data_IF_594324989773
#
_entry.id   IF_594324989773
#
_cell.length_a   1.000
_cell.length_b   1.000
_cell.length_c   1.000
_cell.angle_alpha   90.00
_cell.angle_beta   90.00
_cell.angle_gamma   90.00
#
_symmetry.space_group_name_H-M   'P 1'
#
loop_
_entity.id
_entity.type
_entity.pdbx_description
1 polymer ?
#
# COMPACT_ATOMS: atom_id res chain seq x y z
N UNK A 1 -31.10 -8.88 -8.88
CA UNK A 1 -30.13 -7.62 -8.00
C UNK A 1 -29.99 -8.08 -6.65
N UNK A 2 -28.44 -8.90 -6.90
CA UNK A 2 -27.91 -9.52 -5.58
C UNK A 2 -27.15 -8.10 -4.65
N UNK A 3 -27.71 -7.41 -3.92
CA UNK A 3 -27.02 -6.81 -2.72
C UNK A 3 -25.82 -7.87 -2.08
N UNK A 4 -24.92 -7.60 -2.65
CA UNK A 4 -23.81 -8.34 -1.70
C UNK A 4 -23.70 -7.23 -0.04
N UNK A 5 -24.66 -8.00 0.69
CA UNK A 5 -24.44 -7.54 1.82
C UNK A 5 -22.58 -7.40 2.52
N UNK A 6 -22.21 -6.30 2.48
CA UNK A 6 -21.36 -6.19 3.54
C UNK A 6 -21.50 -6.40 4.86
N UNK A 7 -20.16 -6.67 5.62
CA UNK A 7 -20.51 -7.14 6.71
C UNK A 7 -21.17 -6.21 8.05
N UNK A 8 -22.24 -6.68 8.50
CA UNK A 8 -22.81 -5.32 9.46
C UNK A 8 -21.34 -4.48 10.05
N UNK A 9 -22.05 -3.03 10.33
CA UNK A 9 -20.87 -2.33 10.38
C UNK A 9 -21.48 -1.68 11.45
N UNK A 10 -20.52 -1.78 12.72
CA UNK A 10 -21.31 -1.54 14.02
C UNK A 10 -21.30 0.58 13.90
N UNK A 11 -22.57 0.35 14.86
CA UNK A 11 -22.94 2.24 14.38
C UNK A 11 -21.14 2.87 14.72
N UNK A 12 -20.31 2.71 15.84
CA UNK A 12 -19.26 3.31 15.50
C UNK A 12 -18.02 3.18 14.55
N UNK A 13 -18.28 1.94 13.79
CA UNK A 13 -17.56 2.10 12.72
C UNK A 13 -18.13 2.88 11.60
N UNK A 14 -19.24 2.99 11.80
CA UNK A 14 -20.25 3.38 10.46
C UNK A 14 -19.75 5.07 10.88
N UNK A 15 -19.83 5.45 11.77
CA UNK A 15 -19.62 6.74 12.42
C UNK A 15 -17.92 7.26 12.37
N UNK A 16 -17.25 6.21 12.64
CA UNK A 16 -15.42 6.66 12.40
C UNK A 16 -14.89 7.00 10.82
N UNK A 17 -16.04 6.34 10.02
CA UNK A 17 -15.90 6.28 8.29
C UNK A 17 -16.47 7.35 7.91
N UNK A 18 -17.46 7.46 8.35
CA UNK A 18 -18.37 8.83 8.28
C UNK A 18 -17.56 10.32 8.21
N UNK A 19 -17.17 10.16 9.75
CA UNK A 19 -15.94 11.33 9.70
C UNK A 19 -14.61 11.44 9.79
N UNK A 20 -13.96 10.52 9.38
CA UNK A 20 -13.25 9.92 8.72
C UNK A 20 -12.99 10.61 6.90
N UNK A 21 -13.63 10.58 6.38
CA UNK A 21 -14.45 11.26 5.19
C UNK A 21 -13.80 12.44 5.00
N UNK A 22 -14.62 13.39 6.00
CA UNK A 22 -14.22 14.76 5.84
C UNK A 22 -12.90 15.71 6.39
N UNK A 23 -12.03 14.27 7.76
CA UNK A 23 -11.01 14.47 8.21
C UNK A 23 -10.14 13.77 7.58
N UNK A 24 -9.49 14.69 6.45
CA UNK A 24 -8.49 14.23 6.17
C UNK A 24 -7.52 13.13 7.22
N UNK A 25 -6.65 12.01 7.00
CA UNK A 25 -5.61 11.50 7.41
C UNK A 25 -4.73 12.12 7.51
N UNK A 26 -4.81 12.93 6.51
CA UNK A 26 -3.65 14.45 7.32
C UNK A 26 -3.31 14.84 8.41
N UNK A 27 -4.53 14.75 9.17
CA UNK A 27 -4.59 15.01 10.42
C UNK A 27 -4.27 14.75 11.67
N UNK A 28 -3.25 12.81 10.93
CA UNK A 28 -3.10 12.26 11.87
C UNK A 28 -1.32 12.46 11.81
N UNK A 29 -1.01 12.81 10.43
CA UNK A 29 0.42 13.56 10.32
C UNK A 29 0.47 15.29 10.66
N UNK A 30 1.30 15.40 11.60
CA UNK A 30 1.93 17.11 12.30
C UNK A 30 2.21 17.40 10.71
N UNK A 31 1.15 18.21 10.00
CA UNK A 31 2.15 19.66 8.88
C UNK A 31 3.23 19.82 9.94
N UNK A 32 4.69 19.86 9.18
CA UNK A 32 5.32 20.14 9.66
C UNK A 32 5.86 22.06 8.65
N UNK A 33 5.50 21.80 7.63
CA UNK A 33 5.55 23.46 7.07
C UNK A 33 4.43 23.68 5.72
N UNK A 34 3.61 24.60 5.40
CA UNK A 34 3.17 24.84 4.10
C UNK A 34 3.86 25.32 3.15
N UNK A 35 4.37 24.96 1.97
CA UNK A 35 5.01 25.42 0.90
C UNK A 35 3.95 25.14 -0.34
N UNK A 36 4.59 26.63 -1.16
CA UNK A 36 4.01 26.76 -2.21
C UNK A 36 5.04 25.39 -3.35
N UNK A 37 4.05 24.74 -4.14
CA UNK A 37 4.74 23.52 -5.32
C UNK A 37 4.10 24.08 -6.40
N UNK A 38 4.91 24.17 -7.57
CA UNK A 38 4.54 24.25 -8.79
C UNK A 38 4.12 22.48 -9.08
N UNK A 39 2.37 22.49 -9.93
CA UNK A 39 2.61 21.08 -9.96
C UNK A 39 2.28 20.73 -11.39
N UNK A 40 2.98 20.44 -12.54
CA UNK A 40 2.96 20.50 -13.41
C UNK A 40 2.43 21.90 -14.05
N UNK A 41 3.19 22.96 -13.80
CA UNK A 41 2.80 24.22 -14.20
C UNK A 41 2.16 24.81 -13.22
N UNK A 42 1.15 24.32 -12.76
CA UNK A 42 0.21 25.40 -11.40
C UNK A 42 0.79 25.25 -9.95
N UNK A 43 1.17 26.23 -9.70
CA UNK A 43 1.42 26.41 -8.51
C UNK A 43 0.01 26.48 -7.18
N UNK A 44 0.25 25.44 -6.10
CA UNK A 44 -0.35 25.07 -4.97
C UNK A 44 0.29 25.31 -4.13
N UNK A 45 -0.76 25.23 -2.87
CA UNK A 45 -0.11 25.30 -1.04
C UNK A 45 -0.32 24.12 -0.82
N UNK A 46 0.73 23.33 -0.13
CA UNK A 46 0.86 21.94 0.25
C UNK A 46 1.29 22.03 1.35
N UNK A 47 1.25 21.26 1.89
CA UNK A 47 1.08 20.90 3.55
C UNK A 47 2.49 19.53 3.17
N UNK A 48 3.62 20.16 3.88
CA UNK A 48 4.84 18.73 3.88
C UNK A 48 4.40 18.06 5.24
N UNK A 49 4.69 16.58 4.79
CA UNK A 49 4.08 15.50 6.05
C UNK A 49 5.40 14.78 6.14
N UNK A 50 6.16 14.40 5.37
CA UNK A 50 7.38 13.04 5.46
C UNK A 50 8.32 13.72 4.82
N UNK A 51 9.71 13.81 5.31
CA UNK A 51 10.93 13.90 4.36
C UNK A 51 11.74 14.61 5.19
N UNK A 52 12.88 15.31 4.25
CA UNK A 52 13.62 16.21 4.84
C UNK A 52 14.28 17.50 3.74
N UNK A 53 13.22 17.85 3.08
CA UNK A 53 13.38 19.39 2.45
C UNK A 53 13.45 20.10 3.27
N UNK A 54 12.21 20.05 4.23
CA UNK A 54 11.99 21.43 5.34
C UNK A 54 12.94 21.55 6.19
N UNK A 55 13.86 22.44 6.56
CA UNK A 55 15.56 22.83 7.62
C UNK A 55 15.05 22.59 8.88
N UNK A 56 14.19 22.13 9.78
CA UNK A 56 14.03 21.75 10.99
C UNK A 56 13.68 20.64 11.64
N UNK A 57 14.89 19.63 11.48
CA UNK A 57 15.35 19.12 12.51
C UNK A 57 16.43 18.48 12.20
N UNK A 58 17.17 18.60 13.73
CA UNK A 58 18.48 17.65 13.48
C UNK A 58 19.09 17.15 13.14
N UNK A 59 19.62 16.41 11.93
CA UNK A 59 19.82 14.76 11.32
C UNK A 59 20.28 14.11 12.85
N UNK A 60 19.58 13.44 13.50
CA UNK A 60 20.19 12.23 14.04
C UNK A 60 21.26 11.77 12.80
N UNK A 61 22.40 11.76 13.35
CA UNK A 61 23.70 11.31 13.25
C UNK A 61 23.47 9.22 12.49
N UNK A 62 22.90 8.84 11.97
CA UNK A 62 23.20 7.94 11.42
C UNK A 62 22.72 7.75 10.07
N UNK A 63 24.10 7.34 9.36
CA UNK A 63 24.59 6.88 8.95
C UNK A 63 23.76 5.82 8.20
N UNK A 64 22.38 6.19 7.30
CA UNK A 64 21.91 4.86 6.47
C UNK A 64 21.04 5.87 5.09
N UNK A 65 21.48 5.31 4.45
CA UNK A 65 20.86 6.28 3.36
C UNK A 65 19.11 6.10 2.46
N UNK A 66 18.85 6.32 4.00
CA UNK A 66 16.92 5.74 3.08
C UNK A 66 15.57 6.05 3.43
N UNK A 67 15.83 7.60 3.39
CA UNK A 67 14.42 8.21 3.17
C UNK A 67 14.91 9.24 1.84
N UNK A 68 14.50 8.99 1.15
CA UNK A 68 14.08 8.72 -0.77
C UNK A 68 13.50 9.62 -1.31
N UNK A 69 12.55 9.94 -0.39
CA UNK A 69 11.13 10.63 -0.92
C UNK A 69 10.20 11.85 0.18
N UNK A 70 9.97 13.33 -0.16
CA UNK A 70 9.24 13.75 0.75
C UNK A 70 7.64 13.44 -0.18
N UNK A 71 6.76 13.55 1.01
CA UNK A 71 5.34 13.47 0.80
C UNK A 71 4.45 14.95 1.33
N UNK A 72 3.65 15.50 0.40
CA UNK A 72 3.00 16.24 0.61
C UNK A 72 1.52 16.38 0.71
N UNK A 73 0.69 16.79 0.83
CA UNK A 73 -0.87 16.82 1.25
C UNK A 73 -1.49 18.18 0.63
N UNK A 74 -2.38 18.48 -0.17
CA UNK A 74 -3.10 19.52 -0.58
C UNK A 74 -5.09 19.28 -0.24
N UNK A 75 -4.80 20.09 0.64
CA UNK A 75 -6.42 20.39 1.60
C UNK A 75 -7.31 20.64 0.21
N UNK A 76 -7.37 21.52 -0.25
CA UNK A 76 -7.99 22.06 -1.31
C UNK A 76 -8.00 20.91 -2.65
N UNK A 77 -7.64 20.42 -2.63
CA UNK A 77 -8.07 19.46 -3.82
C UNK A 77 -8.14 17.76 -3.47
N UNK A 78 -7.73 17.44 -1.65
CA UNK A 78 -7.32 16.20 -1.07
C UNK A 78 -6.85 15.42 -1.86
N UNK A 79 -5.80 15.93 -1.99
CA UNK A 79 -4.63 15.09 -3.10
C UNK A 79 -3.35 14.97 -2.53
N UNK A 80 -2.93 13.54 -2.54
CA UNK A 80 -1.30 13.61 -2.01
C UNK A 80 -0.31 13.61 -3.40
N UNK A 81 1.03 13.86 -2.65
CA UNK A 81 1.99 14.17 -3.90
C UNK A 81 3.14 13.84 -3.08
N UNK A 82 3.75 12.75 -3.69
CA UNK A 82 5.31 12.15 -3.79
C UNK A 82 6.36 12.80 -4.37
N UNK A 83 7.52 12.89 -3.87
CA UNK A 83 8.43 13.36 -4.99
C UNK A 83 9.89 12.51 -4.71
N UNK A 84 10.79 12.71 -5.45
CA UNK A 84 12.45 12.45 -5.36
C UNK A 84 12.71 13.94 -4.66
N UNK A 85 13.41 13.63 -3.75
CA UNK A 85 14.36 14.89 -2.78
C UNK A 85 14.97 15.52 -3.71
N UNK A 86 14.98 16.88 -4.12
CA UNK A 86 15.69 17.52 -4.77
C UNK A 86 17.62 17.44 -4.73
N UNK A 87 17.73 17.04 -3.51
CA UNK A 87 19.63 16.86 -3.00
C UNK A 87 19.76 15.34 -3.81
N UNK A 88 18.54 14.40 -4.32
CA UNK A 88 19.18 13.02 -4.44
C UNK A 88 19.96 13.74 -6.09
N UNK A 89 19.67 14.93 -7.07
CA UNK A 89 20.46 14.98 -8.23
C UNK A 89 21.79 15.66 -7.44
N UNK A 90 22.39 15.97 -6.27
CA UNK A 90 23.80 16.22 -5.84
C UNK A 90 24.06 14.98 -5.74
N UNK A 91 23.94 14.27 -5.32
CA UNK A 91 24.29 12.38 -4.54
C UNK A 91 24.21 11.74 -6.07
N UNK A 92 23.86 11.91 -7.02
CA UNK A 92 23.72 11.27 -8.07
C UNK A 92 22.79 10.07 -8.09
N UNK A 93 22.53 9.83 -7.26
CA UNK A 93 21.04 8.54 -6.79
C UNK A 93 19.86 9.16 -7.79
N UNK A 94 19.34 10.24 -8.09
CA UNK A 94 18.53 10.79 -8.60
C UNK A 94 17.30 10.14 -9.27
N UNK A 95 18.00 9.66 -10.69
CA UNK A 95 17.47 8.53 -11.67
C UNK A 95 17.13 6.68 -10.67
N UNK A 96 17.85 6.35 -10.05
CA UNK A 96 17.34 5.37 -9.56
C UNK A 96 16.06 5.46 -7.99
N UNK A 97 15.99 7.11 -7.74
CA UNK A 97 14.97 6.87 -7.01
C UNK A 97 13.57 7.43 -7.81
N UNK A 98 13.81 8.24 -8.68
CA UNK A 98 12.98 8.22 -10.14
C UNK A 98 12.26 6.99 -10.45
N UNK A 99 12.83 6.43 -10.56
CA UNK A 99 12.86 4.80 -11.35
C UNK A 99 11.54 3.92 -10.03
N UNK A 100 12.29 3.94 -8.83
CA UNK A 100 11.92 3.44 -7.70
C UNK A 100 10.21 4.19 -7.43
N UNK A 101 10.40 5.90 -7.85
CA UNK A 101 9.00 6.43 -7.19
C UNK A 101 7.68 6.33 -8.65
N UNK A 102 8.11 5.98 -9.76
CA UNK A 102 7.74 5.76 -11.14
C UNK A 102 6.95 3.88 -10.55
N UNK A 103 7.92 3.05 -10.14
CA UNK A 103 7.21 1.77 -9.90
C UNK A 103 6.63 1.82 -8.42
N UNK A 104 6.68 2.44 -8.01
CA UNK A 104 5.64 2.88 -6.75
C UNK A 104 4.41 3.14 -7.08
N UNK A 105 4.35 4.28 -7.91
CA UNK A 105 3.09 4.54 -8.72
C UNK A 105 2.41 4.05 -9.60
N UNK A 106 2.70 3.48 -9.79
CA UNK A 106 2.83 1.79 -11.14
C UNK A 106 1.92 0.95 -9.82
N UNK A 107 2.54 0.63 -8.95
CA UNK A 107 2.10 -0.31 -7.79
C UNK A 107 0.87 0.05 -7.77
N UNK A 108 0.69 1.29 -7.09
CA UNK A 108 -0.66 2.01 -6.32
C UNK A 108 -1.89 2.08 -7.00
N UNK A 109 -1.58 1.98 -8.73
CA UNK A 109 -2.48 2.12 -9.44
C UNK A 109 -3.56 0.79 -9.31
N UNK A 110 -2.53 -0.11 -9.70
CA UNK A 110 -2.75 -1.64 -9.75
C UNK A 110 -3.08 -2.41 -8.12
N UNK A 111 -2.70 -1.95 -7.53
CA UNK A 111 -3.81 -2.03 -5.92
C UNK A 111 -5.27 -1.27 -5.90
N UNK A 112 -4.87 -0.41 -6.49
CA UNK A 112 -6.49 0.35 -6.30
C UNK A 112 -7.53 -0.43 -7.32
N UNK A 113 -6.88 -1.29 -8.96
CA UNK A 113 -7.40 -1.44 -9.88
C UNK A 113 -8.16 -2.87 -9.33
N UNK A 114 -6.92 -3.87 -8.45
CA UNK A 114 -7.31 -5.28 -7.82
C UNK A 114 -8.33 -4.88 -6.68
N UNK A 115 -8.31 -3.51 -6.12
CA UNK A 115 -9.44 -3.25 -4.89
C UNK A 115 -10.63 -2.92 -5.41
N UNK A 116 -11.13 -3.11 -6.82
CA UNK A 116 -12.38 -2.18 -7.68
C UNK A 116 -12.35 -1.13 -7.57
N UNK A 117 -11.36 0.22 -8.24
CA UNK A 117 -11.53 0.75 -7.27
C UNK A 117 -10.75 1.68 -8.97
N UNK A 118 -10.93 1.49 -9.98
CA UNK A 118 -10.50 1.67 -11.57
C UNK A 118 -10.32 3.37 -11.75
N UNK A 119 -11.15 3.85 -11.06
CA UNK A 119 -11.60 5.52 -11.21
C UNK A 119 -10.23 6.19 -10.65
N UNK A 120 -10.50 5.86 -9.25
CA UNK A 120 -9.32 6.34 -8.44
C UNK A 120 -7.85 6.11 -9.12
N UNK A 121 -8.19 5.14 -9.37
CA UNK A 121 -6.42 4.71 -10.79
C UNK A 121 -6.02 5.44 -11.32
N UNK A 122 -6.79 5.63 -11.99
CA UNK A 122 -6.54 6.60 -13.26
C UNK A 122 -6.41 8.20 -12.98
N UNK A 123 -6.58 8.45 -11.41
CA UNK A 123 -6.57 9.92 -11.19
C UNK A 123 -4.90 10.06 -10.51
N UNK A 124 -3.82 8.16 -10.28
CA UNK A 124 -3.02 8.68 -10.18
C UNK A 124 -2.08 8.80 -11.16
N UNK A 125 -1.00 10.10 -11.44
CA UNK A 125 -0.33 11.02 -12.17
C UNK A 125 0.97 11.69 -12.13
N UNK A 126 1.74 10.72 -12.82
CA UNK A 126 3.05 11.53 -13.07
C UNK A 126 2.91 12.73 -13.12
N UNK A 127 4.00 13.28 -12.62
CA UNK A 127 3.91 14.92 -12.82
C UNK A 127 5.41 15.45 -12.57
N UNK A 128 5.42 16.33 -13.17
CA UNK A 128 6.31 17.02 -13.16
C UNK A 128 6.65 18.27 -11.83
N UNK A 129 7.94 18.62 -11.18
CA UNK A 129 7.75 19.22 -9.74
C UNK A 129 8.57 20.22 -9.72
N UNK A 130 8.05 21.40 -9.51
CA UNK A 130 8.93 22.48 -9.17
C UNK A 130 8.56 22.79 -7.96
N UNK A 131 10.01 22.38 -6.91
CA UNK A 131 10.65 23.08 -5.64
C UNK A 131 11.19 23.71 -5.27
N UNK A 132 11.83 24.70 -4.73
CA UNK A 132 12.74 25.74 -4.56
C UNK A 132 13.52 25.76 -5.75
N UNK A 133 13.02 26.11 -6.72
CA UNK A 133 13.29 26.59 -8.33
C UNK A 133 14.04 24.97 -8.59
N UNK A 134 14.12 23.97 -8.09
CA UNK A 134 14.70 22.81 -8.88
C UNK A 134 13.41 21.95 -9.60
N UNK A 135 13.38 21.40 -10.91
CA UNK A 135 12.27 20.55 -11.45
C UNK A 135 12.71 18.86 -11.06
N UNK A 136 11.89 18.38 -10.00
CA UNK A 136 12.19 16.62 -9.74
C UNK A 136 10.75 15.90 -10.34
N UNK A 137 10.78 14.79 -10.56
CA UNK A 137 10.09 14.01 -10.60
C UNK A 137 8.78 13.31 -9.56
N UNK A 138 7.60 13.95 -9.63
CA UNK A 138 6.66 13.18 -8.36
C UNK A 138 5.37 12.52 -9.32
N UNK A 139 4.71 11.67 -8.42
CA UNK A 139 3.57 11.68 -8.86
C UNK A 139 2.44 12.06 -7.38
N UNK A 140 1.14 12.64 -8.02
CA UNK A 140 0.09 12.75 -7.65
C UNK A 140 -1.20 11.62 -6.87
N UNK A 141 -1.66 11.39 -6.08
CA UNK A 141 -2.92 10.32 -5.77
C UNK A 141 -3.63 11.14 -4.92
N UNK A 142 -4.99 10.70 -5.52
CA UNK A 142 -5.87 10.92 -4.43
C UNK A 142 -6.21 11.26 -3.65
N UNK A 143 -6.70 11.33 -2.31
CA UNK A 143 -7.12 10.57 -0.95
C UNK A 143 -7.69 9.23 -1.29
N UNK A 144 -7.66 7.92 -0.89
CA UNK A 144 -8.27 6.95 -1.11
C UNK A 144 -9.38 6.91 0.47
N UNK A 145 -8.72 7.13 1.48
CA UNK A 145 -9.36 6.93 2.44
C UNK A 145 -8.77 6.73 3.88
N UNK A 146 -9.36 6.51 5.34
CA UNK A 146 -8.54 6.29 6.64
C UNK A 146 -7.78 5.22 6.10
N UNK A 147 -6.68 4.84 6.98
CA UNK A 147 -6.38 3.21 7.47
C UNK A 147 -6.93 2.69 8.16
N UNK A 148 -7.25 1.94 8.17
CA UNK A 148 -7.29 0.46 9.59
C UNK A 148 -6.87 0.93 11.23
N UNK A 149 -5.55 1.13 10.89
CA UNK A 149 -5.06 2.06 12.33
C UNK A 149 -5.69 3.27 12.61
N UNK A 150 -6.20 4.20 11.60
CA UNK A 150 -6.93 5.40 12.52
C UNK A 150 -8.67 5.04 12.83
N UNK A 151 -9.04 4.03 12.77
CA UNK A 151 -10.46 3.30 12.35
C UNK A 151 -10.36 2.84 13.76
N UNK A 152 -9.31 1.55 13.88
CA UNK A 152 -8.82 1.13 15.35
C UNK A 152 -8.73 2.10 16.49
N UNK A 153 -7.61 3.33 16.08
CA UNK A 153 -7.58 4.33 16.76
C UNK A 153 -9.05 4.85 17.32
N UNK A 154 -9.73 5.11 16.59
CA UNK A 154 -11.20 5.75 16.69
C UNK A 154 -12.03 5.17 17.42
N UNK A 155 -12.34 3.34 17.20
CA UNK A 155 -12.97 2.41 18.23
C UNK A 155 -12.83 2.23 19.37
N UNK A 156 -11.10 2.41 19.72
CA UNK A 156 -10.65 2.27 21.18
C UNK A 156 -10.57 3.58 21.83
N UNK A 157 -11.10 4.97 21.48
CA UNK A 157 -11.11 5.71 21.94
C UNK A 157 -9.71 6.18 22.44
N UNK A 158 -8.72 6.38 21.60
CA UNK A 158 -7.30 6.24 21.77
C UNK A 158 -6.52 5.66 22.82
N UNK A 159 -6.84 4.34 23.26
CA UNK A 159 -6.47 3.51 24.32
C UNK A 159 -5.82 2.09 23.76
N UNK A 160 -4.39 2.13 23.79
CA UNK A 160 -3.90 0.76 23.53
C UNK A 160 -4.47 -0.37 24.24
N UNK A 161 -4.59 -1.33 24.21
CA UNK A 161 -5.12 -2.63 24.73
C UNK A 161 -6.48 -2.93 25.17
N UNK A 162 -7.13 -1.46 25.03
CA UNK A 162 -8.89 -1.57 25.17
C UNK A 162 -9.08 -2.73 24.25
N UNK A 163 -10.20 -3.93 24.94
CA UNK A 163 -10.64 -5.27 24.07
C UNK A 163 -11.74 -4.39 22.46
N UNK A 164 -12.02 -4.81 21.78
CA UNK A 164 -12.91 -4.29 20.35
C UNK A 164 -13.64 -5.08 21.07
N UNK A 165 -15.29 -4.24 20.99
CA UNK A 165 -16.84 -5.23 20.53
C UNK A 165 -16.73 -6.28 19.38
N UNK A 166 -17.54 -7.26 19.76
CA UNK A 166 -17.73 -7.96 18.76
C UNK A 166 -17.91 -7.57 17.17
N UNK A 167 -18.53 -6.79 17.07
CA UNK A 167 -19.36 -6.26 15.97
C UNK A 167 -17.75 -5.65 15.35
N UNK A 168 -16.96 -4.98 15.79
CA UNK A 168 -15.66 -5.02 15.64
C UNK A 168 -14.82 -5.87 15.15
N UNK A 169 -14.76 -6.60 16.09
CA UNK A 169 -13.43 -7.65 15.72
C UNK A 169 -14.31 -8.42 14.56
N UNK A 170 -15.53 -8.80 13.77
CA UNK A 170 -16.10 -9.31 12.89
C UNK A 170 -15.30 -8.27 11.57
N UNK A 171 -15.64 -7.13 11.72
CA UNK A 171 -15.28 -6.10 10.65
C UNK A 171 -13.90 -6.05 10.24
N UNK A 172 -12.80 -5.96 11.68
CA UNK A 172 -11.44 -6.12 11.03
C UNK A 172 -10.93 -7.52 10.99
N UNK A 173 -11.83 -8.75 10.64
CA UNK A 173 -11.39 -9.94 10.57
C UNK A 173 -11.48 -10.02 9.16
N UNK A 174 -13.11 -9.15 8.79
CA UNK A 174 -13.16 -9.09 7.19
C UNK A 174 -12.25 -8.43 6.50
N UNK A 175 -11.88 -7.19 6.92
CA UNK A 175 -11.30 -6.11 6.18
C UNK A 175 -9.53 -7.17 6.38
N UNK A 176 -8.87 -7.87 6.76
CA UNK A 176 -7.81 -8.73 6.98
C UNK A 176 -8.04 -9.19 5.91
N UNK A 177 -9.32 -10.13 5.98
CA UNK A 177 -9.25 -11.65 4.95
C UNK A 177 -9.24 -10.51 3.30
N UNK A 178 -10.06 -9.41 2.80
CA UNK A 178 -9.63 -9.04 2.07
C UNK A 178 -8.48 -8.23 1.56
N UNK A 179 -7.67 -7.66 2.37
CA UNK A 179 -5.99 -7.45 2.64
C UNK A 179 -5.30 -8.53 2.20
N UNK A 180 -5.64 -9.91 2.64
CA UNK A 180 -4.69 -10.92 2.09
C UNK A 180 -4.96 -11.07 0.92
N UNK A 181 -6.50 -11.33 0.78
CA UNK A 181 -6.53 -11.61 -0.80
C UNK A 181 -5.99 -11.24 -1.76
N UNK A 182 -6.41 -9.48 -1.58
CA UNK A 182 -5.72 -8.61 -2.64
C UNK A 182 -3.81 -8.64 -2.42
N UNK A 183 -3.00 -8.79 -1.29
CA UNK A 183 -1.83 -8.74 -1.31
C UNK A 183 -1.63 -10.58 -2.08
N UNK A 184 -2.03 -11.41 -1.47
CA UNK A 184 -1.60 -12.69 -3.10
C UNK A 184 -1.71 -12.36 -4.51
N UNK A 185 -3.28 -11.83 -4.76
CA UNK A 185 -3.01 -11.34 -6.18
C UNK A 185 -2.39 -10.82 -6.44
N UNK A 186 -2.13 -9.81 -5.94
CA UNK A 186 -0.72 -8.52 -6.67
C UNK A 186 0.52 -9.07 -6.42
N UNK A 187 0.46 -10.29 -5.55
CA UNK A 187 1.67 -10.68 -5.94
C UNK A 187 2.08 -11.61 -7.21
N UNK A 188 0.69 -12.64 -6.88
CA UNK A 188 0.52 -13.67 -8.22
C UNK A 188 0.47 -12.91 -9.53
N UNK A 189 -0.43 -12.37 -9.48
CA UNK A 189 -0.67 -11.94 -10.98
C UNK A 189 0.75 -10.28 -11.45
N UNK A 190 0.72 -9.95 -10.55
CA UNK A 190 1.38 -8.55 -11.02
C UNK A 190 2.82 -8.35 -10.60
N UNK A 191 3.15 -9.81 -9.38
CA UNK A 191 4.74 -9.32 -8.61
C UNK A 191 4.68 -8.17 -7.88
N UNK A 192 3.54 -7.61 -7.60
CA UNK A 192 3.62 -6.36 -6.36
C UNK A 192 3.45 -7.24 -4.75
N UNK A 193 4.57 -7.17 -4.06
CA UNK A 193 4.73 -7.52 -2.61
C UNK A 193 4.59 -6.36 -1.56
N UNK A 194 4.24 -6.10 -0.83
CA UNK A 194 4.12 -5.51 0.71
C UNK A 194 4.92 -6.66 1.65
N UNK A 195 6.01 -6.07 2.67
CA UNK A 195 7.10 -6.23 3.64
C UNK A 195 6.23 -5.63 4.63
N UNK A 196 5.15 -4.71 4.52
CA UNK A 196 4.61 -4.52 6.30
C UNK A 196 3.02 -4.38 5.57
N UNK A 197 2.38 -5.01 5.17
CA UNK A 197 0.53 -4.94 5.40
C UNK A 197 0.38 -4.54 7.12
N UNK A 198 0.70 -4.16 7.70
CA UNK A 198 0.07 -3.71 8.86
C UNK A 198 -1.21 -2.97 8.93
N UNK A 199 -1.61 -2.24 9.74
CA UNK A 199 -3.34 -1.48 9.79
C UNK A 199 -3.18 -0.17 9.60
N UNK A 200 -1.85 0.21 9.46
CA UNK A 200 -1.62 1.56 8.58
C UNK A 200 -1.07 1.55 7.39
N UNK A 201 -1.21 0.67 6.59
CA UNK A 201 -0.94 0.18 5.27
C UNK A 201 -2.07 -0.57 4.66
N UNK A 202 -3.39 -0.24 5.62
CA UNK A 202 -4.65 -0.95 4.82
C UNK A 202 -5.61 0.25 4.76
N UNK A 203 -5.83 0.94 3.76
CA UNK A 203 -7.08 2.01 3.73
C UNK A 203 -8.04 1.73 3.58
N UNK A 204 -9.45 2.28 3.97
CA UNK A 204 -10.41 1.88 3.86
C UNK A 204 -11.29 2.96 2.48
N UNK A 205 -11.85 2.81 1.56
CA UNK A 205 -12.33 3.27 0.40
C UNK A 205 -14.03 3.09 1.19
N UNK A 206 -14.87 4.72 1.28
CA UNK A 206 -16.07 4.26 1.25
C UNK A 206 -16.59 4.56 -0.28
N UNK A 207 -17.61 3.86 -0.82
CA UNK A 207 -18.14 4.24 -2.24
C UNK A 207 -19.39 4.21 -1.96
N UNK A 208 -20.29 3.90 -3.43
CA UNK A 208 -21.91 3.89 -3.47
C UNK A 208 -21.96 2.37 -3.23
N UNK A 209 -21.44 1.35 -3.57
CA UNK A 209 -21.50 0.12 -3.38
C UNK A 209 -21.13 -0.72 -2.72
N UNK A 210 -20.02 -0.01 -1.64
CA UNK A 210 -19.84 -0.54 -0.45
C UNK A 210 -18.06 -0.17 0.46
N UNK A 211 -17.98 -0.76 1.54
CA UNK A 211 -16.51 -0.23 1.64
C UNK A 211 -14.99 -1.20 0.69
N UNK A 212 -13.85 -0.30 0.15
CA UNK A 212 -13.28 -1.15 -0.45
C UNK A 212 -12.05 -1.24 0.04
N UNK A 213 -11.40 -2.05 0.77
CA UNK A 213 -10.19 -2.11 1.00
C UNK A 213 -8.67 -2.39 0.08
N UNK A 214 -7.96 -1.42 0.44
CA UNK A 214 -6.93 -0.71 -0.20
C UNK A 214 -5.24 -1.02 0.39
N UNK A 215 -5.05 -1.84 -0.15
CA UNK A 215 -3.06 -2.18 0.32
C UNK A 215 -2.55 -0.98 -0.18
N UNK A 216 -1.69 -0.71 0.42
CA UNK A 216 -0.46 -0.03 -0.08
C UNK A 216 1.07 -0.22 0.59
N UNK A 217 1.93 0.79 0.38
CA UNK A 217 3.28 0.90 0.93
C UNK A 217 3.97 -0.34 0.01
N UNK A 218 4.53 -0.41 -0.63
CA UNK A 218 4.74 -1.75 -1.18
C UNK A 218 6.48 -1.49 -1.11
N UNK A 219 7.12 -3.10 -1.19
CA UNK A 219 8.58 -3.21 -1.12
C UNK A 219 8.88 -2.63 -2.22
N UNK A 220 10.11 -1.91 -2.61
CA UNK A 220 10.46 -1.98 -3.80
C UNK A 220 11.97 -3.21 -3.72
N UNK A 221 12.19 -3.37 -2.98
CA UNK A 221 13.96 -4.83 -3.11
C UNK A 221 12.91 -6.14 -2.76
N UNK A 222 12.30 -6.19 -2.20
CA UNK A 222 11.13 -7.83 -2.47
C UNK A 222 10.49 -8.31 -3.70
N UNK A 223 10.32 -7.28 -4.79
CA UNK A 223 9.69 -7.32 -5.86
C UNK A 223 10.39 -8.47 -6.88
N UNK A 224 10.20 -9.71 -6.99
CA UNK A 224 10.74 -10.77 -6.92
C UNK A 224 10.41 -11.98 -8.01
N UNK A 225 9.17 -11.65 -8.51
CA UNK A 225 8.31 -12.49 -9.52
C UNK A 225 8.94 -12.89 -10.81
N UNK A 226 9.32 -12.45 -11.03
CA UNK A 226 10.94 -12.21 -12.42
C UNK A 226 11.98 -13.01 -11.67
N UNK A 227 12.56 -12.56 -10.50
CA UNK A 227 13.57 -12.88 -9.80
C UNK A 227 13.46 -14.46 -9.33
N UNK A 228 12.56 -14.36 -8.98
CA UNK A 228 12.14 -16.22 -8.57
C UNK A 228 12.03 -17.16 -9.69
N UNK A 229 11.74 -16.80 -10.73
CA UNK A 229 12.26 -17.85 -11.53
C UNK A 229 13.97 -17.72 -12.46
N UNK A 230 14.46 -16.00 -12.48
CA UNK A 230 15.88 -16.59 -12.25
C UNK A 230 16.77 -17.16 -12.02
N UNK A 231 16.51 -17.01 -10.22
CA UNK A 231 16.72 -18.05 -9.27
C UNK A 231 16.46 -19.54 -9.11
N UNK A 232 15.91 -19.97 -10.38
CA UNK A 232 15.77 -21.09 -10.69
C UNK A 232 16.75 -21.77 -12.26
N UNK A 233 17.65 -22.06 -12.15
CA UNK A 233 18.24 -22.55 -13.42
C UNK A 233 17.70 -23.91 -13.99
N UNK A 234 16.67 -23.07 -15.03
CA UNK A 234 15.65 -24.28 -15.71
C UNK A 234 16.24 -25.69 -16.95
N UNK A 235 17.47 -25.09 -16.70
CA UNK A 235 18.33 -25.96 -17.78
C UNK A 235 19.15 -27.21 -16.48
N UNK A 236 18.53 -26.86 -15.18
CA UNK A 236 19.15 -28.21 -14.58
C UNK A 236 17.80 -29.11 -13.72
N UNK A 237 16.85 -28.94 -14.40
CA UNK A 237 15.57 -29.63 -13.80
C UNK A 237 15.56 -30.23 -14.85
N UNK A 238 14.41 -31.72 -14.72
CA UNK A 238 13.57 -31.91 -15.67
C UNK A 238 12.35 -31.05 -15.67
N UNK A 239 11.28 -30.46 -16.44
CA UNK A 239 10.48 -29.88 -16.78
C UNK A 239 9.55 -29.79 -15.34
N UNK A 240 9.16 -31.01 -14.98
CA UNK A 240 7.80 -31.09 -13.99
C UNK A 240 8.86 -31.16 -12.71
N UNK A 241 10.30 -31.29 -12.71
CA UNK A 241 10.85 -30.55 -11.04
C UNK A 241 10.99 -29.08 -11.12
N UNK A 242 11.11 -28.55 -12.20
CA UNK A 242 11.10 -27.13 -12.17
C UNK A 242 10.02 -26.64 -12.02
N UNK A 243 8.74 -27.10 -12.42
CA UNK A 243 7.14 -26.55 -11.88
C UNK A 243 7.35 -26.77 -10.36
N UNK A 244 7.33 -28.05 -9.94
CA UNK A 244 7.17 -28.50 -8.38
C UNK A 244 8.06 -27.42 -8.06
N UNK A 245 9.11 -26.86 -8.31
CA UNK A 245 10.34 -26.15 -7.31
C UNK A 245 9.89 -24.75 -7.40
N UNK A 246 9.42 -24.16 -8.52
CA UNK A 246 8.31 -22.88 -8.90
C UNK A 246 7.09 -22.73 -7.67
N UNK A 247 6.44 -23.60 -7.99
CA UNK A 247 5.12 -24.00 -6.88
C UNK A 247 5.76 -23.56 -6.01
N UNK A 248 6.54 -24.50 -5.00
CA UNK A 248 6.97 -24.74 -4.00
C UNK A 248 7.47 -23.10 -3.28
N UNK A 249 8.02 -22.56 -3.99
CA UNK A 249 9.11 -21.17 -3.72
C UNK A 249 7.58 -20.21 -3.65
N UNK A 250 6.79 -20.08 -4.61
CA UNK A 250 5.22 -19.39 -4.27
C UNK A 250 4.82 -19.27 -3.28
N UNK A 251 4.63 -20.32 -3.00
CA UNK A 251 3.59 -20.88 -1.34
C UNK A 251 4.27 -20.72 -0.50
N UNK A 252 6.01 -21.15 -0.26
CA UNK A 252 6.24 -20.06 1.01
C UNK A 252 5.88 -18.48 0.87
N UNK A 253 6.18 -17.90 0.06
CA UNK A 253 6.04 -16.34 0.38
C UNK A 253 4.62 -16.22 0.31
N UNK A 254 3.90 -16.76 0.35
CA UNK A 254 2.61 -16.46 0.16
C UNK A 254 2.22 -17.10 1.48
N UNK A 255 2.69 -18.06 2.07
CA UNK A 255 2.51 -18.28 3.44
C UNK A 255 3.33 -17.56 4.48
N UNK A 256 4.27 -16.60 3.94
CA UNK A 256 4.76 -15.39 4.94
C UNK A 256 3.65 -14.39 4.94
N UNK A 257 3.33 -13.96 3.82
CA UNK A 257 2.82 -12.93 3.89
C UNK A 257 1.63 -12.85 4.86
N UNK A 258 0.77 -14.42 4.52
CA UNK A 258 -0.32 -14.60 5.82
C UNK A 258 -0.18 -14.50 6.90
N UNK A 259 1.35 -15.34 7.26
CA UNK A 259 1.99 -15.62 8.80
C UNK A 259 2.22 -14.05 9.26
N UNK A 260 2.31 -12.75 8.68
CA UNK A 260 2.33 -11.62 9.02
C UNK A 260 1.02 -10.78 8.75
N UNK A 261 0.29 -11.31 8.43
CA UNK A 261 -0.84 -10.72 8.57
C UNK A 261 -1.78 -10.99 9.64
N UNK A 262 -1.35 -12.58 10.37
CA UNK A 262 -1.95 -12.92 11.37
C UNK A 262 -1.45 -12.86 12.24
N UNK A 263 -0.36 -12.44 12.09
CA UNK A 263 0.59 -11.42 13.44
C UNK A 263 0.26 -10.87 13.86
N UNK A 264 -0.23 -9.45 12.98
CA UNK A 264 -0.82 -8.18 13.57
C UNK A 264 -2.46 -8.37 13.93
N UNK A 265 -3.15 -9.89 13.20
CA UNK A 265 -4.78 -10.25 14.08
C UNK A 265 -4.54 -10.41 15.08
N UNK A 266 -3.66 -11.34 15.52
CA UNK A 266 -3.31 -11.87 17.18
C UNK A 266 -2.74 -11.04 17.97
N UNK A 267 -1.90 -9.33 17.48
CA UNK A 267 -1.90 -8.61 18.46
C UNK A 267 -3.02 -7.68 19.22
N UNK A 268 -3.68 -7.77 18.63
CA UNK A 268 -5.00 -7.35 17.93
C UNK A 268 -5.99 -7.83 18.88
N UNK A 269 -5.86 -9.38 18.95
CA UNK A 269 -7.74 -10.40 19.53
C UNK A 269 -8.43 -10.31 17.82
N UNK A 270 -8.24 -10.21 16.78
CA UNK A 270 -8.61 -10.19 15.92
C UNK A 270 -8.52 -11.60 15.61
N UNK A 271 -9.55 -12.77 14.97
CA UNK A 271 -9.22 -14.03 14.33
C UNK A 271 -8.71 -13.20 12.57
N UNK A 272 -7.31 -13.84 12.58
CA UNK A 272 -7.72 -14.15 11.41
C UNK A 272 -8.11 -15.30 10.64
N UNK A 273 -9.10 -15.38 9.45
CA UNK A 273 -9.80 -16.10 9.08
C UNK A 273 -9.75 -16.05 7.56
N UNK A 274 -9.13 -17.24 7.23
CA UNK A 274 -8.71 -17.69 6.09
C UNK A 274 -8.35 -19.10 5.10
N UNK A 275 -9.52 -19.49 3.98
CA UNK A 275 -9.49 -20.69 3.24
C UNK A 275 -7.65 -21.13 3.02
N UNK A 276 -6.97 -21.98 3.46
CA UNK A 276 -5.89 -22.59 3.23
C UNK A 276 -5.74 -23.09 2.03
N UNK A 277 -7.27 -24.13 1.39
CA UNK A 277 -7.71 -24.85 -0.05
C UNK A 277 -7.47 -23.70 -1.04
N UNK A 278 -7.37 -22.50 -0.99
CA UNK A 278 -7.35 -21.63 -2.25
C UNK A 278 -6.23 -21.54 -2.72
N UNK A 279 -5.18 -20.71 -1.58
CA UNK A 279 -3.89 -20.81 -2.10
C UNK A 279 -3.27 -21.70 -3.08
N UNK A 280 -3.29 -23.12 -3.26
CA UNK A 280 -2.64 -23.71 -4.22
C UNK A 280 -3.34 -23.58 -5.36
N UNK A 281 -4.70 -23.19 -5.69
CA UNK A 281 -5.79 -23.21 -6.67
C UNK A 281 -5.28 -22.08 -7.39
N UNK A 282 -5.28 -20.85 -6.81
CA UNK A 282 -4.51 -19.53 -6.97
C UNK A 282 -2.89 -19.48 -8.16
N UNK A 283 -1.98 -20.18 -6.89
CA UNK A 283 -0.98 -20.08 -7.26
C UNK A 283 -0.86 -20.84 -9.19
N UNK A 284 -1.53 -22.01 -9.55
CA UNK A 284 -2.29 -22.74 -10.38
C UNK A 284 -2.62 -21.45 -11.55
N UNK A 285 -3.23 -20.81 -11.40
CA UNK A 285 -3.95 -20.23 -12.38
C UNK A 285 -3.25 -18.89 -12.68
N UNK A 286 -1.78 -18.12 -11.51
CA UNK A 286 -1.21 -17.13 -12.19
C UNK A 286 -0.43 -17.21 -12.87
N UNK A 287 -0.86 -16.12 -13.83
CA UNK A 287 0.09 -15.57 -14.98
C UNK A 287 1.47 -15.71 -14.84
N UNK A 288 2.20 -16.15 -13.93
CA UNK A 288 3.27 -16.51 -13.42
C UNK A 288 3.39 -17.92 -13.62
N UNK A 289 3.01 -18.63 -13.04
CA UNK A 289 3.04 -19.90 -13.25
C UNK A 289 2.61 -20.42 -14.48
N UNK A 290 1.85 -19.95 -14.91
CA UNK A 290 1.52 -20.72 -16.62
C UNK A 290 2.26 -20.49 -17.44
N UNK A 291 2.80 -19.05 -17.28
CA UNK A 291 4.31 -18.62 -17.91
C UNK A 291 5.38 -19.41 -18.11
N UNK A 292 5.63 -19.83 -16.95
CA UNK A 292 6.51 -21.02 -16.47
C UNK A 292 6.14 -22.67 -16.86
N UNK A 293 4.85 -22.92 -16.91
CA UNK A 293 4.55 -23.87 -17.48
C UNK A 293 5.08 -24.28 -18.87
N UNK A 294 4.47 -23.11 -19.85
CA UNK A 294 4.69 -23.25 -21.72
C UNK A 294 6.15 -23.10 -21.84
N UNK A 295 7.26 -22.85 -21.03
CA UNK A 295 8.41 -22.57 -21.76
C UNK A 295 9.32 -24.03 -21.24
#
# INVERSE_FOLDING_TARGET
MLEVSGPPRAPDIREALRTSQSITEANSYRTREVVDITVNGSVGKWHSLKGGVTPHRKESSTESGNVSYEIFFNPTTNSWLKIVRPEAKKSGLYERFETRLRKSAQQQRTALEVAGLPKLASQIKDTEVEIKGQKVYGFTSPHIGPTLEFILYKITGHRKGRKLPTDAVDFFSYVYSIASDQAEKLYLDFGVWTSDPNPGNILLHQAEDGIHVVLIDFSNSEQEQDNIFSHVPKDRFEPEAYLSKIKDMLMRRVKRLHRRLEEHCNERGVPFIRNPQEVEANIQRSPAYISASKK
#
